data_IF_422642024054
#
_entry.id   IF_422642024054
#
_cell.length_a   1.000
_cell.length_b   1.000
_cell.length_c   1.000
_cell.angle_alpha   90.00
_cell.angle_beta   90.00
_cell.angle_gamma   90.00
#
_symmetry.space_group_name_H-M   'P 1'
#
loop_
_entity.id
_entity.type
_entity.pdbx_description
1 polymer ?
#
# COMPACT_ATOMS: atom_id res chain seq x y z
N UNK A 1 -15.70 6.16 -6.87
CA UNK A 1 -15.61 6.85 -5.58
C UNK A 1 -15.34 8.28 -5.23
N UNK A 2 -14.00 8.80 -5.87
CA UNK A 2 -14.17 10.38 -6.38
C UNK A 2 -15.27 11.27 -6.76
N UNK A 3 -16.04 10.95 -7.85
CA UNK A 3 -17.19 11.58 -8.17
C UNK A 3 -18.25 11.27 -7.23
N UNK A 4 -18.32 10.36 -6.61
CA UNK A 4 -19.27 10.30 -5.23
C UNK A 4 -19.28 11.04 -4.31
N UNK A 5 -17.80 11.10 -3.89
CA UNK A 5 -17.63 11.78 -3.00
C UNK A 5 -17.40 13.57 -3.04
N UNK A 6 -16.96 14.08 -4.41
CA UNK A 6 -16.95 15.65 -4.88
C UNK A 6 -18.83 15.85 -5.27
N UNK A 7 -19.54 15.00 -5.22
CA UNK A 7 -21.13 15.03 -5.10
C UNK A 7 -20.92 14.87 -3.92
N UNK A 8 -20.77 14.87 -3.08
CA UNK A 8 -21.49 14.69 -1.66
C UNK A 8 -21.13 16.08 -0.83
N UNK A 9 -19.60 16.22 -1.55
CA UNK A 9 -18.75 17.50 -0.76
C UNK A 9 -20.12 18.83 -1.23
N UNK A 10 -20.49 18.24 -2.32
CA UNK A 10 -21.59 19.81 -3.19
C UNK A 10 -22.81 19.91 -2.93
N UNK A 11 -23.12 18.70 -2.46
CA UNK A 11 -24.72 18.53 -1.89
C UNK A 11 -24.44 18.94 -0.43
N UNK A 12 -23.26 19.21 0.29
CA UNK A 12 -22.77 19.99 1.54
C UNK A 12 -22.76 20.99 1.63
N UNK A 13 -22.64 22.10 0.60
CA UNK A 13 -22.46 23.27 -0.06
C UNK A 13 -21.01 23.80 0.34
N UNK A 14 -20.10 22.78 0.75
CA UNK A 14 -18.65 23.04 1.07
C UNK A 14 -17.52 23.61 -0.69
N UNK A 15 -17.88 23.52 -1.30
CA UNK A 15 -17.27 23.40 -2.93
C UNK A 15 -18.93 24.16 -3.94
N UNK A 16 -17.79 25.35 -4.25
CA UNK A 16 -18.55 26.41 -5.42
C UNK A 16 -18.75 25.49 -6.74
N UNK A 17 -19.61 25.54 -7.61
CA UNK A 17 -19.83 24.79 -8.61
C UNK A 17 -18.33 24.88 -9.75
N UNK A 18 -18.16 26.06 -9.92
CA UNK A 18 -16.52 26.61 -10.97
C UNK A 18 -15.62 25.60 -10.11
N UNK A 19 -15.45 25.05 -8.50
CA UNK A 19 -14.67 24.35 -8.33
C UNK A 19 -14.73 22.98 -8.50
N UNK A 20 -15.70 22.77 -8.35
CA UNK A 20 -16.47 21.26 -8.82
C UNK A 20 -15.91 20.53 -10.67
N UNK A 21 -16.25 21.11 -10.86
CA UNK A 21 -15.86 21.22 -12.47
C UNK A 21 -14.85 21.31 -12.47
N UNK A 22 -13.45 22.08 -12.32
CA UNK A 22 -12.22 21.91 -12.17
C UNK A 22 -11.54 20.32 -11.67
N UNK A 23 -11.95 19.88 -10.51
CA UNK A 23 -11.55 19.05 -9.98
C UNK A 23 -12.27 17.91 -11.05
N UNK A 24 -13.41 17.63 -10.94
CA UNK A 24 -13.81 16.47 -12.30
C UNK A 24 -12.77 16.91 -12.93
N UNK A 25 -12.59 17.80 -14.07
CA UNK A 25 -11.92 18.04 -15.29
C UNK A 25 -10.20 17.12 -15.39
N UNK A 26 -9.96 18.04 -14.06
CA UNK A 26 -8.48 17.24 -13.74
C UNK A 26 -8.02 16.07 -13.17
N UNK A 27 -9.92 15.11 -12.24
CA UNK A 27 -9.35 13.65 -11.83
C UNK A 27 -9.60 12.92 -13.15
N UNK A 28 -10.58 13.24 -14.33
CA UNK A 28 -10.38 12.61 -15.62
C UNK A 28 -9.35 12.99 -16.72
N UNK A 29 -8.70 13.61 -16.56
CA UNK A 29 -7.42 14.13 -17.38
C UNK A 29 -6.51 13.15 -16.59
N UNK A 30 -6.30 12.89 -15.39
CA UNK A 30 -4.92 12.15 -14.65
C UNK A 30 -5.54 10.34 -14.67
N UNK A 31 -6.70 10.19 -15.11
CA UNK A 31 -7.30 8.88 -15.21
C UNK A 31 -6.78 8.50 -16.57
N UNK A 32 -7.09 9.50 -17.70
CA UNK A 32 -6.64 8.94 -19.28
C UNK A 32 -4.92 9.08 -19.52
N UNK A 33 -4.47 10.03 -18.51
CA UNK A 33 -3.14 10.31 -18.51
C UNK A 33 -2.23 8.64 -17.82
N UNK A 34 -2.99 8.07 -16.12
CA UNK A 34 -2.50 7.14 -16.22
C UNK A 34 -2.66 5.87 -17.14
N UNK A 35 -4.15 5.57 -17.72
CA UNK A 35 -4.17 4.36 -18.89
C UNK A 35 -3.15 4.36 -19.68
N UNK A 36 -2.90 5.95 -20.30
CA UNK A 36 -1.56 6.27 -21.63
C UNK A 36 -0.48 5.88 -21.20
N UNK A 37 0.22 5.69 -20.04
CA UNK A 37 1.36 5.42 -19.47
C UNK A 37 1.05 4.10 -19.13
N UNK A 38 0.01 3.38 -18.82
CA UNK A 38 0.24 1.88 -18.36
C UNK A 38 -0.03 1.00 -19.89
N UNK A 39 -0.55 1.68 -20.78
CA UNK A 39 -0.59 1.30 -22.40
C UNK A 39 0.73 1.18 -22.73
N UNK A 40 1.56 2.46 -22.69
CA UNK A 40 2.94 2.80 -23.05
C UNK A 40 4.05 1.49 -22.34
N UNK A 41 3.93 1.75 -21.22
CA UNK A 41 4.38 0.24 -20.25
C UNK A 41 4.23 -0.93 -21.10
N UNK A 42 3.34 -1.32 -21.35
CA UNK A 42 2.35 -2.81 -21.82
C UNK A 42 3.13 -2.96 -23.43
N UNK A 43 3.36 -1.93 -24.34
CA UNK A 43 3.78 -1.89 -25.37
C UNK A 43 5.11 -1.44 -25.51
N UNK A 44 5.78 -1.84 -24.19
CA UNK A 44 7.31 -1.84 -24.90
C UNK A 44 7.92 -3.42 -24.95
N UNK A 45 9.33 -3.33 -24.86
CA UNK A 45 9.71 -4.58 -25.09
C UNK A 45 9.44 -5.53 -24.08
N UNK A 46 8.61 -6.98 -24.46
CA UNK A 46 8.02 -7.81 -23.39
C UNK A 46 9.08 -8.13 -22.64
N UNK A 47 10.16 -8.52 -22.52
CA UNK A 47 11.10 -8.70 -21.71
C UNK A 47 11.83 -8.17 -20.46
N UNK A 48 11.11 -6.24 -20.67
CA UNK A 48 11.45 -5.72 -20.18
C UNK A 48 10.43 -5.23 -18.85
N UNK A 49 8.92 -5.45 -19.73
CA UNK A 49 7.97 -5.93 -19.10
C UNK A 49 7.80 -7.25 -18.06
N UNK A 50 8.14 -8.03 -18.41
CA UNK A 50 7.85 -9.33 -18.22
C UNK A 50 8.80 -9.27 -16.92
N UNK A 51 10.22 -8.69 -16.98
CA UNK A 51 10.92 -8.61 -16.05
C UNK A 51 10.35 -7.91 -14.48
N UNK A 52 9.68 -6.87 -15.08
CA UNK A 52 9.64 -5.74 -14.07
C UNK A 52 8.42 -6.50 -13.61
N UNK A 53 7.44 -7.47 -14.14
CA UNK A 53 5.95 -8.10 -13.35
C UNK A 53 6.84 -9.26 -12.29
N UNK A 54 8.00 -9.89 -12.88
CA UNK A 54 8.85 -11.01 -12.48
C UNK A 54 9.49 -10.31 -10.65
N UNK A 55 9.75 -9.16 -10.96
CA UNK A 55 10.09 -8.67 -9.42
C UNK A 55 9.21 -7.88 -9.03
N UNK A 56 8.46 -7.50 -9.96
CA UNK A 56 7.16 -7.03 -8.61
C UNK A 56 6.60 -8.11 -7.78
N UNK A 57 6.68 -9.53 -8.53
CA UNK A 57 6.46 -10.79 -7.80
C UNK A 57 6.82 -10.82 -6.40
N UNK A 58 8.65 -10.96 -6.94
CA UNK A 58 9.46 -11.61 -6.23
C UNK A 58 9.16 -10.51 -5.01
N UNK A 59 9.08 -9.26 -5.09
CA UNK A 59 9.21 -8.51 -4.10
C UNK A 59 7.55 -8.05 -3.27
N UNK A 60 6.79 -8.77 -3.64
CA UNK A 60 5.41 -9.40 -2.80
C UNK A 60 5.00 -10.60 -1.84
N UNK A 61 6.33 -11.17 -3.03
CA UNK A 61 6.12 -13.00 -2.13
C UNK A 61 7.27 -12.52 -1.00
N UNK A 62 8.20 -11.73 -0.98
CA UNK A 62 9.23 -11.05 0.11
C UNK A 62 8.31 -10.39 1.20
N UNK A 63 7.85 -9.48 0.58
CA UNK A 63 6.85 -8.78 1.73
C UNK A 63 5.87 -9.68 2.78
N UNK A 64 5.28 -10.22 1.49
CA UNK A 64 4.36 -11.27 2.52
C UNK A 64 4.78 -12.08 3.60
N UNK A 65 6.26 -12.92 3.68
CA UNK A 65 6.80 -13.66 4.08
C UNK A 65 7.03 -13.29 5.23
N UNK A 66 7.51 -11.90 5.40
CA UNK A 66 7.53 -11.59 6.82
C UNK A 66 6.82 -11.54 7.98
N UNK A 67 5.25 -12.00 7.45
CA UNK A 67 4.13 -12.16 8.10
C UNK A 67 4.38 -13.40 8.82
N UNK A 68 4.68 -14.62 7.62
CA UNK A 68 4.70 -15.89 8.39
C UNK A 68 5.84 -16.10 9.11
N UNK A 69 7.11 -15.32 8.96
CA UNK A 69 8.49 -16.04 9.80
C UNK A 69 7.62 -15.01 11.10
N UNK A 70 7.42 -14.43 11.14
CA UNK A 70 6.95 -13.65 13.08
C UNK A 70 5.54 -14.70 13.34
N UNK A 71 5.05 -15.12 12.68
CA UNK A 71 3.88 -16.10 13.27
C UNK A 71 4.59 -17.33 13.55
N UNK A 72 5.54 -17.92 12.76
CA UNK A 72 6.60 -18.84 13.31
C UNK A 72 7.31 -19.01 14.38
N UNK A 73 7.76 -17.66 14.28
CA UNK A 73 8.56 -17.46 15.95
C UNK A 73 7.82 -16.95 16.98
N UNK A 74 6.70 -16.92 16.68
CA UNK A 74 5.30 -17.01 17.65
C UNK A 74 5.07 -18.24 18.16
N UNK A 75 6.06 -19.52 17.51
CA UNK A 75 5.11 -21.00 17.70
C UNK A 75 3.51 -21.56 17.39
N UNK A 76 3.22 -20.61 16.11
CA UNK A 76 2.35 -21.18 15.64
C UNK A 76 2.67 -21.69 14.35
N UNK A 77 2.08 -22.84 14.29
CA UNK A 77 1.95 -23.92 13.38
C UNK A 77 1.27 -23.76 12.24
N UNK A 78 1.54 -22.55 11.18
CA UNK A 78 0.52 -22.20 10.26
C UNK A 78 0.98 -22.05 8.76
N UNK A 79 0.41 -22.50 8.08
CA UNK A 79 0.93 -23.14 5.97
C UNK A 79 1.43 -21.74 5.46
N UNK A 80 2.59 -21.73 5.00
CA UNK A 80 3.34 -20.78 4.55
C UNK A 80 2.42 -19.84 3.15
N UNK A 81 1.31 -21.07 2.42
CA UNK A 81 0.72 -20.59 1.46
C UNK A 81 -0.58 -19.90 1.88
N UNK A 82 -1.34 -20.28 3.28
CA UNK A 82 -2.41 -19.81 3.88
C UNK A 82 -2.51 -18.17 3.66
N UNK A 83 -1.10 -17.96 4.97
CA UNK A 83 -0.61 -17.12 5.42
C UNK A 83 -0.59 -15.94 3.91
N UNK A 84 0.07 -16.46 3.37
CA UNK A 84 0.46 -15.68 2.32
C UNK A 84 -1.16 -15.18 1.39
N UNK A 85 -1.42 -16.37 1.12
CA UNK A 85 -3.08 -16.24 0.43
C UNK A 85 -4.01 -14.99 1.54
N UNK A 86 -3.93 -14.91 2.69
CA UNK A 86 -4.13 -13.94 3.65
C UNK A 86 -3.81 -12.74 3.44
N UNK A 87 -2.25 -12.18 3.52
CA UNK A 87 -1.66 -10.88 3.21
C UNK A 87 -2.18 -10.72 1.78
N UNK A 88 -2.19 -11.15 0.83
CA UNK A 88 -2.28 -10.43 -0.11
C UNK A 88 -4.05 -9.88 -0.19
N UNK A 89 -5.36 -11.08 0.54
CA UNK A 89 -6.65 -10.22 0.49
C UNK A 89 -6.62 -8.65 1.59
N UNK A 90 -5.51 -9.04 2.76
CA UNK A 90 -5.39 -7.90 3.25
C UNK A 90 -4.61 -6.59 2.66
N UNK A 91 -3.71 -6.74 1.71
CA UNK A 91 -3.47 -5.35 0.83
C UNK A 91 -4.07 -5.37 -0.32
N UNK A 92 -4.93 -6.23 -0.57
CA UNK A 92 -6.22 -5.43 -1.47
C UNK A 92 -7.27 -4.45 -0.52
N UNK A 93 -7.50 -5.01 0.55
CA UNK A 93 -8.63 -4.44 1.20
C UNK A 93 -7.67 -3.03 1.67
N UNK A 94 -6.50 -3.13 2.06
CA UNK A 94 -5.96 -1.92 1.89
C UNK A 94 -5.73 -0.75 1.23
N UNK A 95 -5.62 -1.29 -0.06
CA UNK A 95 -5.93 -0.11 -1.20
C UNK A 95 -7.30 0.54 -1.55
N UNK A 96 -8.05 -0.06 -0.99
CA UNK A 96 -9.44 0.97 -1.08
C UNK A 96 -9.89 1.34 0.82
N UNK A 97 -8.47 1.39 1.52
CA UNK A 97 -8.77 2.16 2.74
C UNK A 97 -8.86 3.55 2.25
N UNK A 98 -9.84 4.46 2.92
CA UNK A 98 -9.39 6.02 2.63
C UNK A 98 -8.90 6.71 3.49
N UNK A 99 -7.93 6.05 4.63
CA UNK A 99 -6.96 6.38 5.82
C UNK A 99 -5.46 6.24 5.36
N UNK A 100 -5.20 7.40 5.12
CA UNK A 100 -3.43 7.62 5.39
C UNK A 100 -2.90 6.48 6.23
N UNK A 101 -2.39 5.15 5.19
CA UNK A 101 -1.51 4.27 6.60
C UNK A 101 -2.36 2.87 6.60
N UNK A 102 -3.45 3.06 6.14
CA UNK A 102 -4.69 2.04 6.02
C UNK A 102 -5.24 1.38 7.71
N UNK A 103 -4.44 1.98 8.71
CA UNK A 103 -4.07 1.57 10.11
C UNK A 103 -5.72 0.74 10.49
N UNK A 104 -6.35 1.65 10.58
CA UNK A 104 -7.83 1.16 11.27
C UNK A 104 -8.30 -0.44 9.93
N UNK A 105 -8.80 -0.23 8.83
CA UNK A 105 -8.94 -0.74 7.80
C UNK A 105 -7.98 -2.48 8.12
N UNK A 106 -6.54 -1.80 8.15
CA UNK A 106 -5.66 -3.26 7.93
C UNK A 106 -5.46 -3.84 9.84
N UNK A 107 -5.57 -3.21 10.46
CA UNK A 107 -6.06 -4.06 11.66
C UNK A 107 -7.12 -4.67 12.26
N UNK A 108 -8.59 -4.15 11.65
CA UNK A 108 -10.32 -5.23 11.61
C UNK A 108 -9.82 -6.27 10.76
N UNK A 109 -8.80 -5.85 9.13
CA UNK A 109 -8.87 -7.25 8.40
C UNK A 109 -7.87 -8.33 9.07
N UNK A 110 -7.18 -7.77 9.75
CA UNK A 110 -6.42 -8.95 10.40
C UNK A 110 -6.77 -9.55 11.49
N UNK A 111 -7.43 -8.49 12.64
CA UNK A 111 -8.38 -9.07 13.16
C UNK A 111 -9.34 -10.32 12.51
N UNK A 112 -10.27 -9.92 11.54
CA UNK A 112 -10.94 -11.19 10.78
C UNK A 112 -10.39 -12.05 10.39
N UNK A 113 -9.58 -11.77 9.30
CA UNK A 113 -8.62 -13.20 8.65
C UNK A 113 -7.72 -13.62 9.70
N UNK A 114 -6.73 -13.42 10.31
CA UNK A 114 -6.45 -13.80 11.31
C UNK A 114 -6.74 -14.41 12.65
N UNK A 115 -7.82 -14.19 13.24
CA UNK A 115 -8.84 -14.71 14.21
C UNK A 115 -8.68 -16.52 13.94
N UNK A 116 -8.92 -16.89 13.08
CA UNK A 116 -8.78 -18.70 12.84
C UNK A 116 -7.26 -19.25 13.22
N UNK A 117 -6.47 -18.50 13.13
CA UNK A 117 -4.96 -18.86 13.06
C UNK A 117 -4.12 -18.22 14.38
N UNK A 118 -4.57 -17.48 14.76
CA UNK A 118 -3.88 -16.94 15.82
C UNK A 118 -4.57 -16.12 17.21
N UNK A 119 -4.35 -16.17 18.19
CA UNK A 119 -4.84 -15.47 19.34
C UNK A 119 -4.97 -13.66 19.16
N UNK A 120 -6.01 -13.04 19.69
CA UNK A 120 -6.61 -11.89 19.35
C UNK A 120 -5.19 -10.93 20.23
N UNK A 121 -4.57 -11.31 20.98
CA UNK A 121 -3.82 -10.81 21.74
C UNK A 121 -2.51 -10.32 20.77
N UNK A 122 -1.82 -11.74 20.38
CA UNK A 122 -1.07 -11.44 19.32
C UNK A 122 -1.25 -11.17 17.72
N UNK A 123 -2.57 -10.68 17.34
CA UNK A 123 -2.76 -10.25 16.40
C UNK A 123 -2.37 -8.61 16.11
N UNK A 124 -2.60 -8.34 17.33
CA UNK A 124 -2.23 -6.67 17.24
C UNK A 124 -0.61 -6.49 17.07
N UNK A 125 -0.05 -7.62 18.23
CA UNK A 125 1.90 -7.61 17.67
C UNK A 125 2.02 -8.11 16.22
N UNK A 126 1.99 -8.79 16.17
CA UNK A 126 1.51 -9.49 14.60
C UNK A 126 2.05 -8.19 13.34
N UNK A 127 0.68 -7.54 13.84
CA UNK A 127 0.59 -6.38 12.73
C UNK A 127 1.37 -5.29 13.12
N UNK A 128 1.67 -5.04 14.00
CA UNK A 128 3.08 -4.33 14.90
C UNK A 128 4.04 -4.37 14.32
N UNK A 129 4.79 -5.49 14.63
CA UNK A 129 5.97 -6.44 13.78
C UNK A 129 6.04 -6.02 12.54
N UNK A 130 5.50 -6.71 11.89
CA UNK A 130 4.84 -6.98 10.54
C UNK A 130 5.53 -5.09 9.44
N UNK A 131 4.28 -4.16 10.46
CA UNK A 131 4.76 -2.97 9.63
C UNK A 131 5.60 -1.78 9.94
N UNK A 132 6.53 -2.49 11.47
CA UNK A 132 7.59 -1.89 11.66
C UNK A 132 8.83 -2.47 10.74
N UNK A 133 8.87 -3.76 9.86
CA UNK A 133 9.68 -4.51 9.49
C UNK A 133 9.09 -3.89 7.76
N UNK A 134 8.07 -4.12 7.16
CA UNK A 134 7.57 -3.77 6.24
C UNK A 134 8.20 -2.11 5.77
N UNK A 135 7.25 -1.24 6.54
CA UNK A 135 6.96 0.24 6.34
C UNK A 135 8.04 0.72 6.68
N UNK A 136 8.34 0.51 8.67
CA UNK A 136 8.79 1.68 9.04
C UNK A 136 10.66 1.50 9.34
N UNK A 137 11.00 0.47 8.78
CA UNK A 137 12.55 0.39 8.34
C UNK A 137 12.71 1.18 6.73
N UNK A 138 11.91 1.19 6.16
CA UNK A 138 12.19 1.51 4.87
C UNK A 138 12.12 3.07 5.22
N UNK A 139 11.17 3.78 5.91
CA UNK A 139 11.02 5.00 5.86
C UNK A 139 12.11 5.98 6.46
N UNK A 140 12.57 4.76 7.85
CA UNK A 140 13.78 5.54 8.20
C UNK A 140 14.99 5.03 7.36
N UNK A 141 15.06 3.72 6.74
CA UNK A 141 16.32 4.30 5.95
C UNK A 141 16.57 5.34 4.51
N UNK A 142 15.21 5.33 4.55
CA UNK A 142 14.87 6.75 3.20
C UNK A 142 14.68 7.99 4.13
N UNK A 143 14.65 8.42 5.26
CA UNK A 143 15.09 9.45 6.13
C UNK A 143 16.74 10.04 6.58
N UNK A 144 17.22 8.69 6.73
CA UNK A 144 18.66 9.03 6.43
C UNK A 144 19.44 9.38 5.52
N UNK A 145 18.91 8.38 4.59
CA UNK A 145 19.37 8.72 3.57
C UNK A 145 18.87 10.14 2.50
N UNK A 146 18.27 10.40 2.86
CA UNK A 146 17.52 11.94 2.24
C UNK A 146 18.19 13.16 3.40
N UNK A 147 18.13 13.13 4.43
CA UNK A 147 19.33 13.74 5.39
C UNK A 147 20.78 13.79 4.82
N UNK A 148 21.04 12.66 4.55
CA UNK A 148 22.39 12.82 4.40
C UNK A 148 22.50 13.51 2.41
N UNK A 149 21.58 13.52 1.76
CA UNK A 149 21.93 14.10 0.17
C UNK A 149 21.35 15.77 0.73
N UNK A 150 20.54 15.95 1.76
CA UNK A 150 21.04 17.32 1.41
C UNK A 150 21.61 18.00 2.18
N UNK A 151 22.45 17.45 3.32
CA UNK A 151 23.97 17.83 4.31
C UNK A 151 24.87 18.06 2.99
N UNK A 152 25.18 16.53 2.05
CA UNK A 152 25.91 16.54 0.86
C UNK A 152 25.57 18.17 -0.32
N UNK A 153 24.40 18.79 -0.33
CA UNK A 153 23.94 19.27 -1.84
C UNK A 153 24.20 20.94 -0.74
N UNK A 154 23.99 21.05 0.65
CA UNK A 154 24.19 22.11 1.30
C UNK A 154 25.50 22.51 1.73
N UNK A 155 26.68 21.74 1.24
CA UNK A 155 28.46 21.85 1.53
C UNK A 155 28.97 22.44 0.03
N UNK A 156 27.79 22.16 -1.15
CA UNK A 156 28.62 22.65 -2.52
C UNK A 156 28.04 23.89 -2.81
N UNK A 157 27.15 24.70 -1.90
CA UNK A 157 26.91 26.34 -2.41
C UNK A 157 28.05 26.95 -1.17
#
# INVERSE_FOLDING_TARGET
>A
IVYLFLRLLRKMHFISRSRFCRYKFKSIKQIILFSKSLAWFLKGDIKFVASSIFFTFMFLMSLFSFSVIILWQLSYAVGYFDIVGLQVVITFLMYFAPTPGASGVAEGAYSVLFSKFVSQNDITLVTVAWRFFTIYLGVFIGMIVLYWDLFRKGKKR
#
